data_IF_008340413256
#
_entry.id   IF_008340413256
#
_cell.length_a   1.000
_cell.length_b   1.000
_cell.length_c   1.000
_cell.angle_alpha   90.00
_cell.angle_beta   90.00
_cell.angle_gamma   90.00
#
_symmetry.space_group_name_H-M   'P 1'
#
loop_
_entity.id
_entity.type
_entity.pdbx_description
1 polymer ?
#
# COMPACT_ATOMS: atom_id res chain seq x y z
N UNK A 1 -1.12 18.01 -5.63
CA UNK A 1 -2.18 18.31 -4.23
C UNK A 1 -2.52 17.33 -3.35
N UNK A 2 -1.61 16.36 -2.65
CA UNK A 2 -2.80 15.65 -1.70
C UNK A 2 -3.73 16.41 -1.12
N UNK A 3 -4.88 15.85 -1.71
CA UNK A 3 -5.89 16.51 -1.09
C UNK A 3 -6.03 15.51 0.34
N UNK A 4 -6.31 16.32 0.96
CA UNK A 4 -6.32 16.09 2.74
C UNK A 4 -7.72 15.01 2.72
N UNK A 5 -7.31 14.33 3.40
CA UNK A 5 -8.31 13.07 4.07
C UNK A 5 -9.96 13.91 4.60
N UNK A 6 -11.07 13.56 3.75
CA UNK A 6 -12.00 14.65 4.47
C UNK A 6 -12.16 14.19 6.15
N UNK A 7 -12.70 14.87 6.71
CA UNK A 7 -13.12 15.21 8.30
C UNK A 7 -13.94 13.90 8.29
N UNK A 8 -15.31 13.85 7.86
CA UNK A 8 -16.03 12.85 7.85
C UNK A 8 -15.53 11.06 7.83
N UNK A 9 -14.93 11.26 7.03
CA UNK A 9 -13.62 9.60 6.78
C UNK A 9 -13.21 9.41 7.85
N UNK A 10 -12.31 10.70 8.61
CA UNK A 10 -11.35 10.32 9.97
C UNK A 10 -12.41 9.93 10.69
N UNK A 11 -13.24 10.49 11.31
CA UNK A 11 -13.98 10.39 12.64
C UNK A 11 -15.02 9.12 12.02
N UNK A 12 -15.36 8.69 10.87
CA UNK A 12 -15.88 7.27 10.59
C UNK A 12 -15.07 6.56 11.09
N UNK A 13 -13.81 6.44 10.28
CA UNK A 13 -12.65 5.34 10.80
C UNK A 13 -12.48 5.15 12.01
N UNK A 14 -12.05 6.59 12.70
CA UNK A 14 -11.89 6.56 14.53
C UNK A 14 -13.17 5.54 15.00
N UNK A 15 -14.38 6.11 14.55
CA UNK A 15 -15.60 6.15 15.23
C UNK A 15 -15.89 4.06 15.22
N UNK A 16 -15.32 3.27 14.20
CA UNK A 16 -15.23 2.06 13.72
C UNK A 16 -14.19 1.69 14.60
N UNK A 17 -12.67 2.01 14.51
CA UNK A 17 -11.71 1.36 15.31
C UNK A 17 -12.00 1.32 16.72
N UNK A 18 -12.44 2.19 17.38
CA UNK A 18 -13.52 2.16 18.80
C UNK A 18 -14.19 1.36 19.02
N UNK A 19 -15.55 1.23 18.15
CA UNK A 19 -16.36 0.16 18.09
C UNK A 19 -16.02 -1.24 17.89
N UNK A 20 -14.61 -1.64 17.14
CA UNK A 20 -14.33 -2.65 16.96
C UNK A 20 -13.08 -3.02 18.24
N UNK A 21 -12.46 -2.30 18.47
CA UNK A 21 -11.68 -2.93 19.82
C UNK A 21 -12.67 -3.06 20.59
N UNK A 22 -13.79 -2.38 20.83
CA UNK A 22 -15.12 -2.66 21.76
C UNK A 22 -15.28 -3.63 21.79
N UNK A 23 -15.32 -4.12 20.68
CA UNK A 23 -16.14 -5.61 20.24
C UNK A 23 -15.12 -7.02 20.66
N UNK A 24 -13.54 -6.71 20.02
CA UNK A 24 -12.88 -7.67 20.42
C UNK A 24 -12.75 -7.72 21.74
N UNK A 25 -12.91 -6.62 22.84
CA UNK A 25 -12.29 -6.98 24.35
C UNK A 25 -13.48 -6.97 25.10
N UNK A 26 -14.43 -6.69 25.15
CA UNK A 26 -15.76 -6.48 25.68
C UNK A 26 -15.96 -8.15 25.95
N UNK A 27 -16.61 -8.21 27.30
CA UNK A 27 -17.69 -9.49 27.61
C UNK A 27 -18.71 -8.86 27.96
N UNK A 28 -19.41 -8.03 27.60
CA UNK A 28 -20.88 -7.76 28.56
C UNK A 28 -21.84 -7.37 26.93
N UNK A 29 -22.68 -8.22 27.32
CA UNK A 29 -23.48 -8.48 26.11
C UNK A 29 -24.42 -7.00 25.49
N UNK A 30 -24.88 -5.76 26.26
CA UNK A 30 -25.34 -4.38 26.24
C UNK A 30 -24.18 -3.78 25.85
N UNK A 31 -22.58 -3.98 26.22
CA UNK A 31 -21.51 -3.04 25.03
C UNK A 31 -21.22 -3.25 23.83
N UNK A 32 -21.73 -4.89 24.09
CA UNK A 32 -21.36 -5.85 22.40
C UNK A 32 -22.45 -5.02 21.43
N UNK A 33 -23.32 -4.96 22.00
CA UNK A 33 -24.85 -4.36 21.12
C UNK A 33 -24.78 -3.00 20.60
N UNK A 34 -23.98 -2.05 22.10
CA UNK A 34 -23.49 -0.68 21.27
C UNK A 34 -22.37 -0.63 20.41
N UNK A 35 -21.49 -1.34 20.44
CA UNK A 35 -20.58 -1.45 19.72
C UNK A 35 -20.82 -1.84 18.42
N UNK A 36 -21.84 -2.62 17.86
CA UNK A 36 -22.32 -3.09 16.42
C UNK A 36 -23.33 -1.64 16.19
N UNK A 37 -24.09 -1.05 17.07
CA UNK A 37 -24.82 0.33 16.56
C UNK A 37 -23.68 1.00 16.00
N UNK A 38 -22.48 1.44 16.97
CA UNK A 38 -21.76 2.62 16.60
C UNK A 38 -20.76 1.93 15.15
N UNK A 39 -20.65 0.74 14.96
CA UNK A 39 -20.28 -0.06 13.50
C UNK A 39 -21.46 0.86 12.30
N UNK A 40 -22.71 0.72 12.54
CA UNK A 40 -23.76 0.93 11.92
C UNK A 40 -23.74 2.72 11.53
N UNK A 41 -23.51 3.17 12.91
CA UNK A 41 -23.39 4.73 12.33
C UNK A 41 -21.76 5.03 11.24
N UNK A 42 -21.17 4.41 11.90
CA UNK A 42 -20.11 4.44 10.58
C UNK A 42 -20.30 4.12 9.26
N UNK A 43 -20.55 2.97 9.08
CA UNK A 43 -21.02 2.61 8.57
C UNK A 43 -22.46 3.62 7.34
N UNK A 44 -23.30 3.69 7.95
CA UNK A 44 -24.18 5.59 7.55
C UNK A 44 -23.32 6.36 6.78
N UNK A 45 -22.37 7.06 7.88
CA UNK A 45 -21.91 7.95 7.88
C UNK A 45 -20.70 8.07 6.18
N UNK A 46 -20.17 6.55 6.20
CA UNK A 46 -19.66 6.32 4.83
C UNK A 46 -20.08 6.47 3.69
N UNK A 47 -21.64 5.64 3.58
CA UNK A 47 -22.38 5.56 3.13
C UNK A 47 -22.87 6.69 2.30
N UNK A 48 -23.77 7.79 2.95
CA UNK A 48 -23.68 9.22 2.75
C UNK A 48 -23.18 10.17 2.37
N UNK A 49 -22.12 9.84 1.98
CA UNK A 49 -21.15 10.26 1.48
C UNK A 49 -19.71 9.70 0.45
N UNK A 50 -20.28 8.42 0.07
CA UNK A 50 -19.89 7.63 -1.03
C UNK A 50 -21.21 7.00 -2.17
N UNK A 51 -20.63 6.61 -2.62
CA UNK A 51 -21.10 5.57 -3.86
C UNK A 51 -21.58 4.03 -3.14
N UNK A 52 -20.82 3.74 -1.70
CA UNK A 52 -20.87 2.66 -1.30
C UNK A 52 -22.41 2.05 -0.53
N UNK A 53 -22.85 0.68 -0.94
CA UNK A 53 -24.00 0.57 -0.12
C UNK A 53 -23.73 0.63 1.43
N UNK A 54 -24.94 0.45 2.16
CA UNK A 54 -24.36 0.46 3.81
C UNK A 54 -23.93 -1.43 3.93
N UNK A 55 -24.71 -2.02 3.50
CA UNK A 55 -24.60 -3.49 3.66
C UNK A 55 -23.15 -3.73 3.14
N UNK A 56 -22.60 -3.70 1.89
CA UNK A 56 -21.62 -3.89 1.42
C UNK A 56 -20.23 -3.06 2.56
N UNK A 57 -20.55 -2.09 3.36
CA UNK A 57 -19.41 -1.43 4.37
C UNK A 57 -19.67 -2.28 5.68
N UNK A 58 -20.49 -2.75 5.68
CA UNK A 58 -20.75 -3.61 7.03
C UNK A 58 -20.32 -5.16 6.90
N UNK A 59 -20.47 -5.95 5.46
CA UNK A 59 -19.69 -7.02 5.29
C UNK A 59 -18.22 -6.82 5.50
N UNK A 60 -17.85 -5.07 4.80
CA UNK A 60 -16.03 -5.34 4.53
C UNK A 60 -15.83 -5.17 6.69
N UNK A 61 -16.65 -4.66 7.35
CA UNK A 61 -16.15 -4.48 8.57
C UNK A 61 -16.19 -5.94 9.56
N UNK A 62 -16.92 -7.31 8.84
CA UNK A 62 -16.97 -8.49 9.65
C UNK A 62 -15.87 -9.03 8.78
N UNK A 63 -15.54 -8.54 7.94
CA UNK A 63 -14.30 -9.96 7.46
C UNK A 63 -12.57 -9.57 8.63
N UNK A 64 -12.26 -8.33 8.76
CA UNK A 64 -11.68 -8.44 10.20
C UNK A 64 -11.97 -8.51 11.37
N UNK A 65 -11.98 -9.87 11.74
CA UNK A 65 -12.04 -10.27 13.26
C UNK A 65 -10.70 -9.81 13.90
N UNK A 66 -10.69 -8.88 15.47
CA UNK A 66 -9.51 -8.66 15.88
C UNK A 66 -9.67 -6.82 15.73
N UNK A 67 -8.58 -6.33 16.35
CA UNK A 67 -8.15 -4.68 16.60
C UNK A 67 -7.60 -4.43 14.63
N UNK A 68 -8.51 -3.59 14.28
CA UNK A 68 -8.58 -3.20 12.70
C UNK A 68 -7.03 -2.18 12.76
N UNK A 69 -6.02 -2.62 11.34
CA UNK A 69 -4.67 -2.06 11.57
C UNK A 69 -4.90 -1.50 9.85
N UNK A 70 -4.01 -0.55 9.59
CA UNK A 70 -3.30 -0.32 8.38
C UNK A 70 -2.94 -1.13 7.80
N UNK A 71 -3.60 -1.68 6.22
CA UNK A 71 -3.15 -2.90 5.62
C UNK A 71 -1.37 -2.56 5.24
N UNK A 72 -0.60 -3.04 4.96
CA UNK A 72 1.06 -3.27 4.50
C UNK A 72 1.29 -3.38 3.08
N UNK A 73 1.80 -2.27 2.31
CA UNK A 73 1.75 -2.54 0.90
C UNK A 73 3.76 -2.49 0.46
N UNK A 74 4.36 -3.70 0.15
CA UNK A 74 5.82 -3.49 -0.38
C UNK A 74 6.06 -3.08 -1.68
N UNK A 75 7.36 -2.43 -1.77
CA UNK A 75 7.79 -1.92 -3.14
C UNK A 75 8.89 -2.36 -3.11
N UNK A 76 9.37 -2.55 -4.39
CA UNK A 76 10.86 -2.99 -4.76
C UNK A 76 11.58 -1.73 -5.56
N UNK A 77 12.65 -0.98 -4.75
CA UNK A 77 13.50 -0.24 -5.90
C UNK A 77 14.33 -1.01 -6.32
N UNK A 78 14.57 -1.26 -7.67
CA UNK A 78 15.77 -1.58 -8.28
C UNK A 78 16.61 -1.25 -9.34
N UNK A 79 17.54 -0.54 -9.31
CA UNK A 79 18.43 0.08 -9.89
C UNK A 79 19.72 -0.40 -10.42
N UNK A 80 19.52 -0.14 -12.21
CA UNK A 80 20.87 -0.51 -12.84
C UNK A 80 21.11 0.48 -13.93
N UNK A 81 22.48 0.99 -13.70
CA UNK A 81 23.25 1.64 -14.38
C UNK A 81 22.58 3.31 -14.71
N UNK A 82 21.88 3.64 -13.38
CA UNK A 82 21.37 4.98 -12.52
C UNK A 82 19.70 5.00 -13.02
N UNK A 83 19.25 3.60 -13.77
CA UNK A 83 18.16 3.23 -14.46
C UNK A 83 17.28 3.02 -13.16
N UNK A 84 15.98 2.83 -13.44
CA UNK A 84 14.70 2.08 -12.42
C UNK A 84 14.50 0.96 -12.92
N UNK A 85 14.08 0.03 -12.56
CA UNK A 85 13.21 -0.88 -12.81
C UNK A 85 11.13 -0.53 -12.60
N UNK A 86 10.56 -0.66 -13.27
CA UNK A 86 9.71 -0.69 -13.70
C UNK A 86 8.47 -1.60 -13.78
N UNK A 87 7.57 -1.89 -13.42
CA UNK A 87 6.79 -3.11 -14.24
C UNK A 87 5.15 -2.08 -14.69
N UNK A 88 4.78 -2.81 -16.02
CA UNK A 88 3.26 -2.35 -16.33
C UNK A 88 2.09 -3.33 -15.64
N UNK A 89 1.29 -2.16 -15.21
CA UNK A 89 0.12 -2.96 -14.49
C UNK A 89 -1.10 -3.34 -15.52
N UNK A 90 -1.18 -3.98 -15.46
CA UNK A 90 -3.00 -4.62 -16.39
C UNK A 90 -3.80 -3.40 -16.38
N UNK A 91 -4.09 -3.67 -15.10
CA UNK A 91 -5.08 -2.40 -14.57
C UNK A 91 -5.68 -0.95 -15.17
N UNK A 92 -4.21 -0.38 -15.09
CA UNK A 92 -4.75 1.05 -15.91
C UNK A 92 -3.07 1.26 -16.89
N UNK A 93 -3.01 0.56 -17.22
CA UNK A 93 -1.64 0.32 -18.30
C UNK A 93 -0.55 1.34 -18.04
N UNK A 94 -0.37 1.64 -16.83
CA UNK A 94 0.68 2.38 -16.65
C UNK A 94 1.70 1.55 -15.56
N UNK A 95 2.63 2.53 -14.92
CA UNK A 95 3.61 1.63 -14.36
C UNK A 95 4.36 1.86 -13.26
N UNK A 96 4.39 1.15 -12.46
CA UNK A 96 4.69 1.10 -10.85
C UNK A 96 6.11 0.34 -10.82
N UNK A 97 6.46 0.92 -9.36
CA UNK A 97 7.40 -0.05 -8.55
C UNK A 97 7.14 -1.67 -8.42
N UNK A 98 7.69 -2.78 -8.93
CA UNK A 98 7.39 -3.89 -8.36
C UNK A 98 6.67 -4.08 -6.67
N UNK A 99 5.68 -4.63 -6.39
CA UNK A 99 5.55 -5.08 -5.39
C UNK A 99 3.91 -4.86 -5.27
N UNK A 100 3.58 -5.75 -3.78
CA UNK A 100 2.26 -5.83 -3.96
C UNK A 100 1.55 -5.65 -2.07
N UNK A 101 0.53 -6.72 -1.58
CA UNK A 101 0.26 -6.38 -0.39
C UNK A 101 0.91 -7.65 0.52
N UNK A 102 1.27 -6.61 1.45
CA UNK A 102 1.83 -7.95 2.81
C UNK A 102 1.21 -9.29 2.74
N UNK A 103 1.43 -10.54 2.13
CA UNK A 103 0.88 -11.51 2.67
C UNK A 103 1.42 -12.10 4.11
N UNK A 104 0.35 -13.19 4.71
CA UNK A 104 0.18 -13.52 5.97
C UNK A 104 1.63 -14.70 6.17
N UNK A 105 2.13 -14.54 7.08
CA UNK A 105 3.42 -15.76 7.00
C UNK A 105 4.83 -15.14 5.97
N UNK A 106 4.79 -14.17 5.57
CA UNK A 106 6.00 -14.00 4.79
C UNK A 106 6.54 -12.65 5.41
N UNK A 107 7.82 -12.75 5.85
CA UNK A 107 8.62 -11.49 6.60
C UNK A 107 8.48 -10.45 4.96
N UNK A 108 8.91 -9.05 5.46
CA UNK A 108 8.41 -7.65 4.78
C UNK A 108 9.96 -8.27 3.49
N UNK A 109 10.94 -8.44 4.05
CA UNK A 109 11.89 -9.19 3.26
C UNK A 109 11.57 -10.14 1.91
N UNK A 110 11.19 -11.25 2.27
CA UNK A 110 11.02 -11.74 1.66
C UNK A 110 9.63 -11.59 0.62
N UNK A 111 8.39 -10.84 1.07
CA UNK A 111 7.44 -10.69 0.07
C UNK A 111 7.88 -9.28 -1.22
N UNK A 112 8.96 -8.53 -0.60
CA UNK A 112 9.37 -7.82 -1.53
C UNK A 112 10.14 -8.36 -2.77
N UNK A 113 11.09 -9.07 -2.14
CA UNK A 113 11.78 -10.24 -2.90
C UNK A 113 11.13 -11.29 -4.11
N UNK A 114 10.18 -11.46 -3.76
CA UNK A 114 9.04 -12.60 -4.33
C UNK A 114 8.25 -11.30 -5.08
N UNK A 115 8.09 -10.53 -4.95
CA UNK A 115 7.49 -9.82 -5.88
C UNK A 115 7.79 -9.08 -7.09
N UNK A 116 9.03 -8.63 -6.17
CA UNK A 116 10.17 -8.70 -7.65
C UNK A 116 10.86 -9.41 -8.83
N UNK A 117 10.57 -10.68 -7.97
CA UNK A 117 10.83 -12.41 -9.04
C UNK A 117 9.70 -12.13 -10.25
N UNK A 118 8.40 -12.35 -9.12
CA UNK A 118 7.15 -12.73 -9.86
C UNK A 118 7.06 -11.44 -10.99
N UNK A 119 6.87 -10.39 -10.78
CA UNK A 119 6.44 -9.43 -11.16
C UNK A 119 7.13 -8.92 -12.46
N UNK A 120 8.72 -9.27 -12.34
CA UNK A 120 10.19 -8.80 -12.97
C UNK A 120 10.95 -9.64 -13.78
N UNK A 121 10.73 -11.11 -13.11
CA UNK A 121 11.67 -11.90 -13.66
C UNK A 121 13.12 -11.74 -12.84
N UNK A 122 13.31 -10.65 -12.25
CA UNK A 122 14.37 -10.09 -11.60
C UNK A 122 14.78 -10.89 -10.03
N UNK A 123 15.63 -11.69 -9.94
CA UNK A 123 16.07 -12.02 -8.71
C UNK A 123 16.98 -11.09 -7.69
N UNK A 124 16.36 -10.31 -6.76
CA UNK A 124 16.75 -9.84 -5.73
C UNK A 124 17.18 -9.56 -4.36
N UNK A 125 17.74 -9.22 -3.49
CA UNK A 125 17.89 -8.95 -2.43
C UNK A 125 17.39 -7.62 -1.63
N UNK A 126 16.70 -7.55 -0.68
CA UNK A 126 16.07 -6.51 -0.38
C UNK A 126 17.63 -6.08 0.88
N UNK A 127 17.74 -4.93 0.85
CA UNK A 127 18.99 -4.01 1.01
C UNK A 127 18.55 -3.26 2.29
N UNK A 128 17.94 -2.12 2.21
CA UNK A 128 17.42 -0.73 3.01
C UNK A 128 16.10 -0.58 2.88
N UNK A 129 15.29 -0.04 3.82
CA UNK A 129 13.99 0.57 3.84
C UNK A 129 14.26 2.04 3.39
N UNK A 130 13.89 2.45 2.05
CA UNK A 130 14.29 3.99 2.27
C UNK A 130 13.01 4.99 2.66
N UNK A 131 11.57 3.91 2.51
CA UNK A 131 10.67 5.04 2.88
C UNK A 131 9.54 4.54 3.92
N UNK A 132 9.05 5.02 4.94
CA UNK A 132 7.85 4.06 5.31
C UNK A 132 6.72 5.48 5.33
N UNK A 133 5.95 5.41 3.94
CA UNK A 133 4.39 6.01 3.94
C UNK A 133 3.11 5.92 4.55
N UNK A 134 2.25 6.87 4.78
CA UNK A 134 1.00 6.67 4.91
C UNK A 134 0.38 6.84 3.57
N UNK A 135 -0.50 6.02 2.93
CA UNK A 135 -0.74 5.65 1.53
C UNK A 135 -2.04 4.77 1.56
N UNK A 136 -2.81 5.45 0.23
CA UNK A 136 -3.80 4.54 -0.19
C UNK A 136 -3.57 3.88 -1.46
N UNK A 137 -3.91 2.35 -1.80
CA UNK A 137 -3.32 2.31 -3.00
C UNK A 137 -4.46 2.18 -4.53
N UNK A 138 -5.20 2.32 -4.15
CA UNK A 138 -6.54 2.48 -5.15
C UNK A 138 -7.69 3.57 -5.17
N UNK A 139 -7.81 4.12 -4.27
CA UNK A 139 -8.47 5.70 -3.93
C UNK A 139 -7.98 6.26 -2.80
N UNK A 140 -8.21 7.72 -2.94
CA UNK A 140 -7.70 8.61 -2.07
C UNK A 140 -8.83 8.91 -1.18
N UNK A 141 -9.35 8.05 -0.55
CA UNK A 141 -10.80 7.53 0.32
C UNK A 141 -10.98 6.45 0.76
N UNK A 142 -9.99 5.52 0.18
CA UNK A 142 -9.96 4.33 0.88
C UNK A 142 -10.08 4.06 2.07
N UNK A 143 -11.09 3.37 2.66
CA UNK A 143 -11.65 3.26 4.41
C UNK A 143 -10.32 2.72 5.11
N UNK A 144 -10.00 1.27 4.56
CA UNK A 144 -8.17 0.84 4.95
C UNK A 144 -7.30 1.69 4.11
N UNK A 145 -6.35 2.64 5.01
CA UNK A 145 -5.19 2.72 3.84
C UNK A 145 -4.23 1.77 4.28
N UNK A 146 -2.92 1.79 3.78
CA UNK A 146 -2.01 1.19 4.21
C UNK A 146 -0.76 1.80 4.70
N UNK A 147 -0.02 1.01 5.35
CA UNK A 147 1.59 1.88 5.53
C UNK A 147 2.32 1.14 4.12
N UNK A 148 2.84 1.99 3.24
CA UNK A 148 3.90 1.37 2.54
C UNK A 148 5.13 1.31 2.44
N UNK A 149 5.75 0.23 1.98
CA UNK A 149 6.89 0.22 2.50
C UNK A 149 8.46 0.00 1.29
N UNK A 150 8.90 1.07 1.29
CA UNK A 150 9.84 0.97 0.14
C UNK A 150 11.43 0.45 0.14
N UNK A 151 11.51 -0.80 -0.21
CA UNK A 151 12.65 -1.09 -0.33
C UNK A 151 13.71 -0.75 -1.49
N UNK A 152 14.93 -0.44 -1.32
CA UNK A 152 16.17 -0.70 -1.93
C UNK A 152 16.90 -2.55 -2.12
N UNK A 153 16.46 -2.34 -3.18
CA UNK A 153 16.69 -4.20 -3.81
C UNK A 153 18.52 -4.36 -4.84
N UNK A 154 19.18 -5.54 -4.12
CA UNK A 154 19.93 -5.13 -5.09
C UNK A 154 19.72 -6.43 -6.08
N UNK A 155 20.23 -6.43 -7.30
CA UNK A 155 20.22 -7.58 -8.51
C UNK A 155 21.09 -8.52 -7.98
N UNK A 156 20.60 -9.37 -7.80
CA UNK A 156 21.33 -11.02 -7.38
C UNK A 156 21.35 -11.85 -8.58
N UNK A 157 20.59 -11.40 -9.96
CA UNK A 157 20.40 -12.41 -10.89
C UNK A 157 19.15 -11.98 -11.99
N UNK A 158 19.09 -12.68 -13.01
CA UNK A 158 17.72 -12.47 -14.12
C UNK A 158 17.69 -11.20 -15.10
N UNK A 159 16.90 -11.22 -16.24
CA UNK A 159 16.92 -9.94 -16.82
C UNK A 159 15.20 -9.62 -16.83
N UNK A 160 14.78 -8.17 -17.49
CA UNK A 160 13.47 -7.73 -17.31
C UNK A 160 13.06 -9.13 -17.96
N UNK A 161 11.66 -9.23 -16.84
CA UNK A 161 10.99 -10.92 -17.71
C UNK A 161 9.21 -10.32 -17.95
N UNK A 162 8.76 -10.18 -18.47
CA UNK A 162 7.18 -10.40 -18.45
C UNK A 162 6.85 -11.59 -17.63
N UNK A 163 5.40 -11.10 -16.82
CA UNK A 163 4.93 -11.99 -16.32
C UNK A 163 2.97 -12.02 -17.12
N UNK A 164 2.47 -12.56 -16.63
CA UNK A 164 0.97 -12.89 -16.47
C UNK A 164 0.36 -11.40 -16.10
N UNK A 165 0.57 -10.91 -15.00
CA UNK A 165 0.46 -9.40 -14.07
C UNK A 165 0.80 -8.56 -14.71
N UNK A 166 2.20 -8.74 -15.52
CA UNK A 166 3.31 -7.42 -15.60
C UNK A 166 3.32 -8.07 -17.41
N UNK A 167 2.92 -7.05 -18.14
CA UNK A 167 2.69 -7.46 -19.81
C UNK A 167 3.96 -7.04 -20.11
N UNK A 168 4.89 -5.51 -19.42
CA UNK A 168 5.78 -5.19 -19.76
C UNK A 168 6.93 -4.74 -18.86
N UNK A 169 7.82 -5.09 -18.43
CA UNK A 169 9.05 -4.85 -17.53
C UNK A 169 10.50 -4.25 -18.21
N UNK A 170 10.83 -3.06 -17.76
CA UNK A 170 12.22 -2.68 -18.25
C UNK A 170 12.45 -1.00 -17.30
N UNK A 171 13.43 -0.72 -17.30
CA UNK A 171 14.41 0.23 -16.99
C UNK A 171 14.26 1.12 -17.32
N UNK A 172 13.91 2.40 -16.46
CA UNK A 172 14.12 3.62 -17.36
C UNK A 172 15.12 4.83 -16.43
N UNK A 173 15.15 5.10 -17.44
CA UNK A 173 16.03 6.58 -16.99
C UNK A 173 14.94 7.75 -15.94
N UNK A 174 15.08 7.96 -14.61
CA UNK A 174 14.33 9.00 -14.07
C UNK A 174 14.05 10.37 -14.67
N UNK A 175 14.48 10.46 -15.71
CA UNK A 175 14.22 11.61 -16.76
C UNK A 175 13.05 11.58 -17.22
N UNK A 176 13.09 10.03 -18.19
CA UNK A 176 12.07 9.78 -19.01
C UNK A 176 11.11 8.81 -18.49
N UNK A 177 11.11 9.08 -17.94
CA UNK A 177 9.71 7.97 -17.01
C UNK A 177 8.25 8.08 -18.17
N UNK A 178 7.71 6.61 -18.15
CA UNK A 178 6.32 6.18 -18.49
C UNK A 178 5.51 6.79 -17.68
N UNK A 179 4.08 7.32 -18.22
CA UNK A 179 2.92 7.24 -17.25
C UNK A 179 3.01 6.21 -15.59
N UNK A 180 2.75 7.47 -14.64
CA UNK A 180 3.33 6.34 -13.69
C UNK A 180 1.62 5.69 -12.58
N UNK A 181 1.45 5.19 -11.75
CA UNK A 181 0.13 4.57 -11.19
C UNK A 181 0.09 5.12 -10.09
N UNK A 182 -0.83 6.25 -9.74
CA UNK A 182 -0.13 6.67 -9.20
C UNK A 182 -0.60 7.03 -7.56
N UNK A 183 -0.93 5.86 -7.33
CA UNK A 183 -1.28 5.74 -5.82
C UNK A 183 -0.45 4.22 -5.39
N UNK A 184 0.36 3.83 -6.37
CA UNK A 184 1.22 2.62 -6.42
C UNK A 184 2.98 3.24 -6.13
N UNK A 185 3.11 3.96 -7.06
CA UNK A 185 4.42 4.89 -7.67
C UNK A 185 4.22 6.07 -7.95
N UNK A 186 4.58 7.36 -7.25
CA UNK A 186 4.29 8.87 -7.60
C UNK A 186 5.58 9.64 -7.29
N UNK A 187 5.81 10.53 -7.85
CA UNK A 187 7.05 11.46 -7.87
C UNK A 187 7.87 11.40 -6.51
N UNK A 188 6.97 11.96 -5.60
CA UNK A 188 7.41 11.96 -4.06
C UNK A 188 8.52 10.40 -3.91
N UNK A 189 7.78 9.25 -4.07
CA UNK A 189 8.83 7.90 -3.99
C UNK A 189 9.58 7.76 -4.90
N UNK A 190 9.75 8.21 -6.09
CA UNK A 190 10.93 8.56 -6.95
C UNK A 190 11.69 9.15 -6.26
N UNK A 191 11.87 10.66 -6.09
CA UNK A 191 12.79 11.71 -5.42
C UNK A 191 13.41 11.13 -4.40
N UNK A 192 12.68 10.38 -3.49
CA UNK A 192 13.38 10.08 -2.18
C UNK A 192 14.32 8.58 -2.71
N UNK A 193 13.75 7.82 -3.56
CA UNK A 193 14.81 6.83 -4.38
C UNK A 193 16.17 7.24 -4.70
N UNK A 194 15.99 8.60 -5.35
CA UNK A 194 16.83 9.11 -5.87
C UNK A 194 17.86 9.84 -5.22
N UNK A 195 17.25 10.35 -3.88
CA UNK A 195 18.08 10.70 -3.27
C UNK A 195 18.70 9.93 -1.77
N UNK A 196 18.43 8.60 -1.81
CA UNK A 196 19.31 7.50 -1.35
C UNK A 196 19.98 6.97 -2.63
N UNK A 197 20.16 7.15 -3.50
CA UNK A 197 21.14 6.46 -4.36
C UNK A 197 22.08 7.66 -4.17
N UNK A 198 21.62 8.74 -4.28
CA UNK A 198 23.41 9.87 -3.90
C UNK A 198 23.53 10.34 -2.68
N UNK A 199 22.83 9.27 -1.62
CA UNK A 199 23.75 9.42 -0.39
C UNK A 199 23.14 8.41 0.29
N UNK A 200 23.99 7.15 0.30
CA UNK A 200 23.58 5.91 0.82
C UNK A 200 23.54 5.89 2.18
N UNK A 201 24.21 6.80 2.77
CA UNK A 201 23.98 7.16 4.40
C UNK A 201 22.66 7.05 4.58
N UNK A 202 21.69 7.99 3.85
CA UNK A 202 20.88 9.01 4.10
C UNK A 202 20.08 7.70 5.04
N UNK A 203 19.30 8.38 6.33
CA UNK A 203 18.42 7.38 6.91
C UNK A 203 17.26 7.37 6.55
N UNK A 204 16.70 6.25 6.30
CA UNK A 204 15.05 6.01 6.37
C UNK A 204 14.02 7.15 6.34
N UNK A 205 12.99 7.37 5.53
CA UNK A 205 12.32 8.31 5.64
C UNK A 205 10.87 7.91 5.69
N UNK A 206 10.02 8.77 6.80
CA UNK A 206 9.09 8.76 6.43
C UNK A 206 7.84 9.95 7.27
N UNK A 207 6.63 9.98 7.17
CA UNK A 207 5.57 11.38 7.77
C UNK A 207 5.32 10.49 8.76
#
# INVERSE_FOLDING_TARGET
MEKDTPQWLCLARELYTLSQAGLAYSKNDFDLERYRRLQEISAEIISGQSALEKEAILESFSIQAGYPTPKVDVRGAVIRDGKILLVQEITDGCWSLPGGWADLGESPQEMVEREVLEESGMTVKAQKVLAVYDANRVNPLEFYHAYKIIFLCEIVSGEPTPSYETPDVRFFDPAELPPLSPFRTNQRILDEILAHIANPDRPTVFD
#
